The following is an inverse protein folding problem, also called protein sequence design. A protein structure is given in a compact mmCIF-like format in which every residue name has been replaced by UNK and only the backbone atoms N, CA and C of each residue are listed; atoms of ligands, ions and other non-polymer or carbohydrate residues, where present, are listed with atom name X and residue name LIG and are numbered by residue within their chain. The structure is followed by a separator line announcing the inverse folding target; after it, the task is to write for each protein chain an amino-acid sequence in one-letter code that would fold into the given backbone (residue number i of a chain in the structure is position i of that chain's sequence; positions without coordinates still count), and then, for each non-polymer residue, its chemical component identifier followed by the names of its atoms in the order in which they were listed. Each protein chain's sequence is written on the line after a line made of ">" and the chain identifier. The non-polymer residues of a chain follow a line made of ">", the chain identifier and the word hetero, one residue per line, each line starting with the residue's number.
data_IF_923858219725
#
_entry.id   IF_923858219725
#
_cell.length_a   1.000
_cell.length_b   1.000
_cell.length_c   1.000
_cell.angle_alpha   90.00
_cell.angle_beta   90.00
_cell.angle_gamma   90.00
#
_symmetry.space_group_name_H-M   'P 1'
#
loop_
_entity.id
_entity.type
_entity.pdbx_description
1 polymer ?
#
# COMPACT_ATOMS: atom_id res chain seq x y z
N UNK A 1 79.18 2.11 12.05
CA UNK A 1 79.69 1.64 13.00
C UNK A 1 78.58 1.22 13.84
N UNK A 2 78.68 -0.53 14.22
CA UNK A 2 78.25 -0.68 14.99
C UNK A 2 77.53 -0.28 16.64
N UNK A 3 76.94 -0.70 16.96
CA UNK A 3 76.41 -1.74 18.02
C UNK A 3 76.35 -1.20 19.14
N UNK A 4 75.09 -1.89 20.97
CA UNK A 4 74.81 -3.06 20.83
C UNK A 4 73.92 -2.68 22.20
N UNK A 5 73.03 -3.30 22.11
CA UNK A 5 72.18 -4.14 23.20
C UNK A 5 71.79 -3.40 24.23
N UNK A 6 70.03 -3.53 24.63
CA UNK A 6 69.59 -4.22 26.21
C UNK A 6 68.32 -3.51 26.00
N UNK A 7 66.91 -3.97 25.96
CA UNK A 7 66.07 -4.97 26.00
C UNK A 7 66.40 -5.10 27.62
N UNK A 8 65.31 -4.65 28.02
CA UNK A 8 65.18 -4.90 29.87
C UNK A 8 63.66 -5.49 29.98
N UNK A 9 63.74 -6.75 30.68
CA UNK A 9 62.73 -7.47 30.96
C UNK A 9 61.63 -7.17 32.65
N UNK A 10 61.12 -6.89 32.61
CA UNK A 10 60.15 -7.06 33.81
C UNK A 10 58.68 -8.27 33.46
N UNK A 11 59.07 -9.23 34.49
CA UNK A 11 58.16 -10.18 34.68
C UNK A 11 57.92 -10.17 35.88
N UNK A 12 56.82 -10.90 36.89
CA UNK A 12 56.26 -11.36 37.54
C UNK A 12 55.73 -9.93 38.96
N UNK A 13 54.14 -10.20 39.42
CA UNK A 13 53.87 -11.56 40.10
C UNK A 13 51.91 -11.11 39.68
N UNK A 14 51.49 -12.18 38.99
CA UNK A 14 49.89 -12.18 39.63
C UNK A 14 50.14 -13.07 41.06
N UNK A 15 49.52 -12.40 41.81
CA UNK A 15 48.45 -12.96 43.42
C UNK A 15 47.33 -13.11 43.47
N UNK A 16 47.02 -14.59 43.16
CA UNK A 16 45.69 -14.91 43.39
C UNK A 16 45.77 -14.67 44.81
N UNK A 17 44.29 -14.30 45.28
CA UNK A 17 43.76 -14.57 46.46
C UNK A 17 42.21 -15.15 46.28
N UNK A 18 41.88 -16.33 46.62
CA UNK A 18 40.52 -16.66 46.76
C UNK A 18 40.14 -16.39 47.61
N UNK A 19 38.65 -15.65 47.90
CA UNK A 19 38.07 -15.91 49.21
C UNK A 19 36.80 -16.86 49.12
N UNK A 20 36.90 -17.88 49.13
CA UNK A 20 35.33 -18.50 49.52
C UNK A 20 34.73 -18.09 51.06
N UNK A 21 33.72 -17.45 50.80
CA UNK A 21 32.59 -17.46 51.90
C UNK A 21 31.39 -17.85 51.38
N UNK A 22 30.91 -19.33 51.29
CA UNK A 22 29.88 -19.64 51.70
C UNK A 22 29.03 -19.60 52.70
N UNK A 23 27.86 -18.88 53.45
CA UNK A 23 27.39 -19.14 54.57
C UNK A 23 26.23 -18.11 54.46
N UNK A 24 25.29 -17.85 53.91
CA UNK A 24 23.58 -17.60 54.77
C UNK A 24 22.32 -17.52 53.23
N UNK A 25 22.14 -19.26 53.69
CA UNK A 25 21.07 -19.58 54.13
C UNK A 25 19.66 -19.17 54.62
N UNK A 26 19.25 -18.17 54.73
CA UNK A 26 17.97 -17.60 55.38
C UNK A 26 16.98 -18.47 54.98
N UNK A 27 16.11 -19.07 55.13
CA UNK A 27 15.25 -19.74 55.10
C UNK A 27 14.07 -18.95 55.39
N UNK A 28 13.03 -18.76 53.93
CA UNK A 28 12.01 -18.09 53.82
C UNK A 28 10.72 -19.09 53.66
N UNK A 29 9.77 -19.37 54.80
CA UNK A 29 8.91 -20.76 55.35
C UNK A 29 8.01 -20.10 53.52
N UNK A 30 7.48 -20.92 53.04
CA UNK A 30 6.49 -21.06 52.07
C UNK A 30 5.40 -20.34 53.35
N UNK A 31 4.61 -19.27 52.57
CA UNK A 31 3.07 -19.02 52.57
C UNK A 31 2.51 -19.57 51.35
N UNK A 32 1.19 -19.94 52.10
CA UNK A 32 0.63 -21.14 50.65
C UNK A 32 -0.06 -19.78 49.81
N UNK A 33 -0.19 -20.50 48.73
CA UNK A 33 -0.89 -19.47 47.56
C UNK A 33 -2.42 -19.51 47.74
N UNK A 34 -2.41 -17.54 48.07
CA UNK A 34 -3.29 -17.25 47.60
C UNK A 34 -3.94 -17.49 46.32
N UNK A 35 -5.12 -18.30 45.75
CA UNK A 35 -5.53 -18.31 44.39
C UNK A 35 -6.13 -16.81 44.42
N UNK A 36 -5.19 -16.22 42.75
CA UNK A 36 -5.92 -14.91 42.47
C UNK A 36 -7.29 -14.97 41.59
N UNK A 37 -8.21 -14.33 42.27
CA UNK A 37 -9.49 -14.04 41.56
C UNK A 37 -9.26 -12.56 40.80
N UNK A 38 -9.23 -12.69 39.51
CA UNK A 38 -9.66 -11.45 38.78
C UNK A 38 -10.47 -10.39 39.13
N UNK A 39 -10.40 -9.31 39.18
CA UNK A 39 -11.33 -8.36 39.54
C UNK A 39 -12.56 -8.22 38.85
N UNK A 40 -12.71 -8.85 37.81
CA UNK A 40 -13.74 -8.87 36.44
C UNK A 40 -14.89 -10.38 36.23
N UNK A 41 -14.81 -10.92 37.52
CA UNK A 41 -15.49 -12.47 38.16
C UNK A 41 -16.86 -11.87 38.70
N UNK A 42 -17.48 -11.71 37.13
CA UNK A 42 -19.25 -11.88 37.78
C UNK A 42 -19.66 -13.35 37.21
N UNK A 43 -20.28 -13.42 38.24
CA UNK A 43 -21.05 -15.16 38.00
C UNK A 43 -22.08 -15.16 37.42
N UNK A 44 -22.44 -16.36 36.32
CA UNK A 44 -23.40 -16.03 35.50
C UNK A 44 -25.03 -16.34 35.79
N UNK A 45 -25.05 -15.97 37.44
CA UNK A 45 -26.25 -15.58 37.76
C UNK A 45 -26.59 -14.28 37.97
N UNK A 46 -25.75 -13.09 37.76
CA UNK A 46 -25.99 -11.71 38.24
C UNK A 46 -27.21 -11.02 37.14
N UNK A 47 -28.19 -10.65 37.78
CA UNK A 47 -28.98 -10.02 37.07
C UNK A 47 -29.30 -8.79 37.76
N UNK A 48 -28.89 -7.50 36.80
CA UNK A 48 -28.51 -6.18 37.66
C UNK A 48 -30.48 -6.16 37.89
N UNK A 49 -30.78 -5.86 39.30
CA UNK A 49 -31.76 -5.53 39.59
C UNK A 49 -33.11 -4.42 38.94
N UNK A 50 -32.55 -3.94 37.69
CA UNK A 50 -33.27 -2.88 36.69
C UNK A 50 -33.09 -3.91 35.22
N UNK A 51 -33.17 -4.51 35.22
CA UNK A 51 -33.30 -5.80 34.00
C UNK A 51 -34.90 -5.93 33.40
N UNK A 52 -35.62 -5.40 33.14
CA UNK A 52 -37.18 -6.11 32.17
C UNK A 52 -36.51 -6.41 31.42
N UNK A 53 -37.41 -7.64 31.15
CA UNK A 53 -37.48 -8.39 29.70
C UNK A 53 -38.36 -8.20 28.75
N UNK A 54 -38.22 -7.62 27.09
CA UNK A 54 -38.52 -7.53 26.47
C UNK A 54 -39.03 -8.88 25.71
N UNK A 55 -41.18 -8.73 25.33
CA UNK A 55 -41.46 -10.31 24.89
C UNK A 55 -40.75 -10.38 23.77
N UNK A 56 -40.34 -12.03 23.37
CA UNK A 56 -40.30 -12.27 22.17
C UNK A 56 -41.35 -13.02 21.38
N UNK A 57 -41.00 -12.60 19.87
CA UNK A 57 -42.48 -12.83 19.06
C UNK A 57 -41.98 -13.79 18.17
N UNK A 58 -42.92 -15.14 18.51
CA UNK A 58 -43.33 -16.25 17.58
C UNK A 58 -43.81 -16.34 16.58
N UNK A 59 -43.10 -16.67 15.85
CA UNK A 59 -43.92 -16.78 13.77
C UNK A 59 -45.24 -17.46 13.45
N UNK A 60 -46.13 -16.89 13.17
CA UNK A 60 -47.16 -17.83 12.37
C UNK A 60 -47.45 -17.32 10.84
N UNK A 61 -47.72 -18.69 9.95
CA UNK A 61 -47.71 -18.92 8.67
C UNK A 61 -49.49 -18.36 8.11
N UNK A 62 -48.89 -17.61 6.76
CA UNK A 62 -50.03 -18.49 6.10
C UNK A 62 -51.34 -17.53 5.48
N UNK A 63 -51.56 -17.08 4.46
CA UNK A 63 -52.58 -17.23 3.35
C UNK A 63 -52.74 -15.94 1.94
N UNK A 64 -52.63 -16.67 1.01
CA UNK A 64 -52.97 -15.55 0.14
C UNK A 64 -54.08 -14.81 -0.07
N UNK A 65 -54.51 -13.70 -0.86
CA UNK A 65 -55.84 -14.15 -1.61
C UNK A 65 -55.55 -12.41 -2.71
N UNK A 66 -56.27 -12.74 -3.82
CA UNK A 66 -56.10 -11.85 -4.75
C UNK A 66 -57.27 -10.74 -4.82
N UNK A 67 -57.13 -9.52 -5.59
CA UNK A 67 -58.05 -9.08 -6.28
C UNK A 67 -57.81 -7.67 -6.90
N UNK A 68 -57.80 -7.54 -8.87
CA UNK A 68 -57.78 -6.39 -9.25
C UNK A 68 -58.47 -5.58 -9.44
N UNK A 69 -58.31 -4.34 -9.29
CA UNK A 69 -59.21 -3.40 -10.09
C UNK A 69 -58.96 -1.86 -10.46
N UNK A 70 -58.81 -1.83 -12.07
CA UNK A 70 -59.40 -0.56 -12.51
C UNK A 70 -58.42 0.73 -12.46
N UNK A 71 -58.26 1.41 -13.58
CA UNK A 71 -57.94 3.12 -14.11
C UNK A 71 -59.08 3.70 -14.30
N UNK A 72 -58.81 5.55 -14.27
CA UNK A 72 -59.25 6.23 -15.19
C UNK A 72 -58.44 7.45 -14.71
N UNK A 73 -58.35 8.28 -15.51
CA UNK A 73 -57.83 9.95 -15.69
C UNK A 73 -58.11 10.64 -15.32
N UNK A 74 -57.81 12.06 -15.77
CA UNK A 74 -58.38 13.41 -15.71
C UNK A 74 -57.49 14.26 -14.73
N UNK A 75 -57.13 15.45 -14.88
CA UNK A 75 -56.47 16.78 -15.76
C UNK A 75 -55.55 17.59 -15.21
N UNK A 76 -54.50 18.20 -16.70
CA UNK A 76 -53.82 19.29 -16.42
C UNK A 76 -54.48 20.37 -16.73
N UNK A 77 -54.53 21.77 -16.87
CA UNK A 77 -53.23 22.89 -17.09
C UNK A 77 -52.98 23.65 -16.48
N UNK A 78 -52.35 24.89 -16.86
CA UNK A 78 -51.25 25.34 -18.10
C UNK A 78 -49.97 25.39 -17.79
N UNK A 79 -48.61 25.73 -18.76
CA UNK A 79 -47.16 26.15 -19.42
C UNK A 79 -47.36 27.16 -19.08
N UNK A 80 -45.80 27.80 -18.39
CA UNK A 80 -45.32 28.96 -19.16
C UNK A 80 -43.79 28.84 -19.35
N UNK A 81 -43.53 29.15 -20.51
CA UNK A 81 -42.74 29.11 -21.28
C UNK A 81 -41.28 30.09 -20.84
N UNK A 82 -40.26 28.96 -21.10
CA UNK A 82 -38.52 29.54 -21.13
C UNK A 82 -37.68 28.66 -22.02
N UNK A 83 -36.71 28.83 -22.45
CA UNK A 83 -35.44 27.68 -22.90
C UNK A 83 -34.72 27.90 -22.21
N UNK A 84 -34.50 26.69 -20.95
CA UNK A 84 -33.52 25.90 -20.56
C UNK A 84 -32.11 26.17 -22.02
N UNK A 85 -31.21 26.05 -21.08
CA UNK A 85 -29.65 25.84 -21.95
C UNK A 85 -29.84 23.88 -21.51
N UNK A 86 -29.80 23.59 -23.01
CA UNK A 86 -29.66 22.05 -22.91
C UNK A 86 -27.93 21.78 -22.38
N UNK A 87 -27.97 21.76 -21.20
CA UNK A 87 -26.58 21.03 -20.36
C UNK A 87 -26.47 19.76 -20.81
N UNK A 88 -25.42 19.76 -21.50
CA UNK A 88 -24.91 17.91 -22.00
C UNK A 88 -24.11 18.22 -20.50
N UNK A 89 -24.72 17.54 -19.84
CA UNK A 89 -23.88 17.27 -18.28
C UNK A 89 -23.26 15.47 -19.12
N UNK A 90 -22.24 15.63 -19.80
CA UNK A 90 -21.32 14.38 -19.98
C UNK A 90 -21.25 13.93 -18.10
N UNK A 91 -21.53 13.06 -18.36
CA UNK A 91 -22.08 12.19 -17.33
C UNK A 91 -21.12 11.13 -17.22
N UNK A 92 -20.17 10.77 -17.51
CA UNK A 92 -18.75 10.01 -16.97
C UNK A 92 -19.62 8.48 -15.71
N UNK A 93 -20.95 8.31 -16.73
CA UNK A 93 -21.54 6.50 -15.66
C UNK A 93 -20.25 5.46 -16.97
N UNK A 94 -19.60 5.23 -15.94
CA UNK A 94 -18.97 4.27 -16.22
C UNK A 94 -20.32 3.22 -15.82
N UNK A 95 -20.57 2.50 -17.61
CA UNK A 95 -21.48 1.59 -17.76
C UNK A 95 -20.71 0.09 -17.23
N UNK A 96 -21.76 0.22 -15.92
CA UNK A 96 -22.15 -0.99 -15.38
C UNK A 96 -22.43 -2.12 -16.02
N UNK A 97 -22.24 -3.31 -15.78
CA UNK A 97 -22.11 -4.61 -16.78
C UNK A 97 -23.56 -4.40 -16.52
N UNK A 98 -24.56 -4.87 -17.97
CA UNK A 98 -26.29 -5.27 -17.88
C UNK A 98 -26.42 -6.73 -16.93
N UNK A 99 -26.88 -6.70 -16.42
CA UNK A 99 -27.35 -8.24 -15.36
C UNK A 99 -27.20 -9.01 -15.74
N UNK A 100 -27.81 -9.07 -17.70
CA UNK A 100 -27.99 -10.43 -18.02
C UNK A 100 -26.76 -10.40 -19.05
N UNK A 101 -25.60 -9.88 -18.92
CA UNK A 101 -24.41 -10.63 -19.35
C UNK A 101 -24.38 -11.93 -19.29
N UNK A 102 -23.44 -12.71 -20.47
CA UNK A 102 -23.63 -14.19 -20.49
C UNK A 102 -21.63 -14.18 -19.86
N UNK A 103 -21.42 -15.05 -18.96
CA UNK A 103 -20.47 -15.63 -18.16
C UNK A 103 -19.23 -16.14 -19.13
N UNK A 104 -18.11 -15.30 -18.97
CA UNK A 104 -17.13 -15.16 -19.48
C UNK A 104 -16.01 -16.01 -18.84
N UNK A 105 -16.39 -17.39 -18.76
CA UNK A 105 -15.77 -18.46 -18.50
C UNK A 105 -16.74 -19.69 -18.16
N UNK A 106 -16.06 -21.08 -17.33
CA UNK A 106 -16.45 -22.17 -17.04
C UNK A 106 -17.41 -21.87 -16.30
N UNK A 107 -16.92 -21.54 -15.18
CA UNK A 107 -17.37 -21.27 -13.66
C UNK A 107 -17.43 -19.35 -13.11
N UNK A 108 -18.00 -18.98 -12.76
CA UNK A 108 -18.01 -17.85 -11.70
C UNK A 108 -16.92 -17.69 -10.23
N UNK A 109 -16.01 -16.60 -11.01
CA UNK A 109 -14.88 -16.86 -10.18
C UNK A 109 -15.22 -15.68 -9.01
N UNK A 110 -15.76 -15.68 -7.85
CA UNK A 110 -16.04 -14.66 -6.80
C UNK A 110 -14.78 -14.78 -6.19
N UNK A 111 -14.18 -15.73 -5.63
CA UNK A 111 -13.03 -16.12 -4.53
C UNK A 111 -13.00 -15.16 -4.27
N UNK A 112 -11.83 -14.40 -5.37
CA UNK A 112 -11.39 -13.12 -5.28
C UNK A 112 -11.43 -11.81 -4.53
N UNK A 113 -13.16 -11.88 -5.33
CA UNK A 113 -13.67 -10.41 -4.86
C UNK A 113 -14.06 -10.59 -3.06
N UNK A 114 -14.45 -12.01 -2.60
CA UNK A 114 -15.04 -12.44 -1.49
C UNK A 114 -13.94 -12.14 -0.41
N UNK A 115 -12.68 -12.17 -0.47
CA UNK A 115 -11.70 -12.31 0.29
C UNK A 115 -11.31 -11.54 1.26
N UNK A 116 -11.70 -11.89 2.54
CA UNK A 116 -11.15 -10.90 3.68
C UNK A 116 -9.97 -10.76 4.19
N UNK A 117 -9.41 -9.32 4.06
CA UNK A 117 -8.00 -8.90 4.20
C UNK A 117 -7.90 -8.88 6.11
N UNK A 118 -6.95 -9.97 6.04
CA UNK A 118 -6.63 -9.61 7.70
C UNK A 118 -6.04 -8.38 7.84
N UNK A 119 -6.29 -7.69 9.03
CA UNK A 119 -5.41 -6.96 9.77
C UNK A 119 -4.40 -7.03 10.59
N UNK A 120 -3.41 -6.14 10.06
CA UNK A 120 -1.61 -6.54 10.60
C UNK A 120 -2.07 -6.35 12.19
N UNK A 121 -1.15 -7.34 12.50
CA UNK A 121 -1.21 -7.71 13.91
C UNK A 121 -0.79 -5.58 14.74
N UNK A 122 -1.14 -5.60 15.57
CA UNK A 122 -0.88 -4.38 16.42
C UNK A 122 0.62 -4.55 17.39
N UNK A 123 1.34 -3.69 16.79
CA UNK A 123 2.41 -3.75 17.45
C UNK A 123 3.02 -2.75 18.55
N UNK A 124 3.36 -3.01 20.01
CA UNK A 124 3.59 -1.75 20.20
C UNK A 124 5.25 -1.20 20.28
N UNK A 125 5.39 0.24 20.85
CA UNK A 125 6.54 0.44 20.08
C UNK A 125 7.65 0.09 21.11
N UNK A 126 7.75 -0.78 22.45
CA UNK A 126 8.35 -1.43 22.90
C UNK A 126 9.02 -2.84 22.68
N UNK A 127 8.36 -2.93 21.42
CA UNK A 127 8.93 -4.20 20.95
C UNK A 127 9.41 -4.23 19.66
N UNK A 128 9.57 -2.88 19.06
CA UNK A 128 10.46 -2.56 17.98
C UNK A 128 11.94 -2.68 18.26
N UNK A 129 12.64 -2.90 18.32
CA UNK A 129 13.76 -3.00 18.90
C UNK A 129 15.08 -2.19 17.63
N UNK A 130 14.72 -2.28 16.38
CA UNK A 130 14.95 -1.67 15.31
C UNK A 130 13.72 -1.31 14.60
N UNK A 131 14.01 -0.19 13.26
CA UNK A 131 13.28 0.36 12.14
C UNK A 131 13.93 0.87 11.38
N UNK A 132 14.29 0.87 10.32
CA UNK A 132 15.02 1.18 9.02
C UNK A 132 13.36 1.45 8.12
N UNK A 133 13.82 2.42 7.08
CA UNK A 133 12.70 2.81 6.29
C UNK A 133 13.89 3.07 4.25
N UNK A 134 13.08 2.42 3.91
CA UNK A 134 13.16 1.93 2.57
C UNK A 134 12.50 2.59 1.51
N UNK A 135 13.03 3.30 0.46
CA UNK A 135 12.38 3.55 -0.71
C UNK A 135 12.43 2.43 -1.79
N UNK A 136 12.05 2.07 -2.62
CA UNK A 136 12.56 1.45 -3.79
C UNK A 136 11.66 1.41 -4.83
N UNK A 137 12.16 0.82 -5.62
CA UNK A 137 11.35 1.32 -7.32
C UNK A 137 11.55 -0.34 -8.08
N UNK A 138 10.41 -0.32 -8.48
CA UNK A 138 9.47 -1.98 -9.04
C UNK A 138 9.65 -0.92 -10.40
N UNK A 139 10.40 -1.71 -11.08
CA UNK A 139 10.31 -1.61 -13.12
C UNK A 139 9.84 -2.40 -13.14
N UNK A 140 8.46 -2.56 -14.28
CA UNK A 140 7.75 -3.18 -14.71
C UNK A 140 7.88 -3.80 -15.75
N UNK A 141 9.29 -3.29 -16.16
CA UNK A 141 10.10 -3.80 -17.70
C UNK A 141 10.63 -5.31 -17.42
N UNK A 142 11.18 -5.37 -16.08
CA UNK A 142 11.92 -6.64 -15.07
C UNK A 142 10.65 -8.09 -15.66
N UNK A 143 10.96 -9.13 -16.03
CA UNK A 143 10.18 -9.94 -15.83
C UNK A 143 9.39 -10.70 -14.82
N UNK A 144 9.64 -10.69 -13.62
CA UNK A 144 9.12 -10.74 -12.61
C UNK A 144 7.64 -9.72 -12.38
N UNK A 145 7.97 -8.61 -13.13
CA UNK A 145 6.88 -7.40 -12.81
C UNK A 145 5.96 -7.00 -13.78
N UNK A 146 6.26 -8.58 -15.12
CA UNK A 146 5.62 -7.92 -16.17
C UNK A 146 4.05 -8.20 -15.62
N UNK A 147 3.34 -8.90 -14.86
CA UNK A 147 1.84 -8.60 -14.58
C UNK A 147 1.30 -7.06 -14.23
N UNK A 148 2.40 -6.15 -13.78
CA UNK A 148 2.13 -4.89 -13.19
C UNK A 148 1.80 -4.05 -14.65
N UNK A 149 1.72 -4.64 -15.59
CA UNK A 149 1.35 -3.98 -17.07
C UNK A 149 0.14 -4.98 -17.89
N UNK A 150 0.06 -5.77 -17.43
CA UNK A 150 -0.89 -6.22 -18.53
C UNK A 150 -2.21 -5.69 -18.33
N UNK A 151 -2.78 -5.20 -19.73
CA UNK A 151 -3.36 -4.49 -20.73
C UNK A 151 -5.38 -4.39 -20.30
N UNK A 152 -5.59 -5.42 -19.77
CA UNK A 152 -6.65 -5.87 -19.08
C UNK A 152 -7.05 -5.41 -17.52
N UNK A 153 -5.60 -5.86 -16.87
CA UNK A 153 -5.84 -5.43 -15.03
C UNK A 153 -4.18 -4.27 -14.78
N UNK A 154 -4.28 -3.67 -15.34
CA UNK A 154 -3.17 -2.56 -14.94
C UNK A 154 -3.26 -1.77 -13.98
N UNK A 155 -1.98 -2.32 -13.23
CA UNK A 155 -2.00 -1.90 -11.54
C UNK A 155 -2.85 -0.22 -11.14
N UNK A 156 -1.83 0.51 -12.42
CA UNK A 156 -2.47 2.29 -12.47
C UNK A 156 -3.49 2.22 -13.10
N UNK A 157 -4.48 1.44 -13.19
CA UNK A 157 -6.13 1.25 -13.70
C UNK A 157 -7.07 0.78 -12.88
N UNK A 158 -6.72 0.28 -12.18
CA UNK A 158 -7.02 -0.36 -10.76
C UNK A 158 -7.12 0.68 -9.50
N UNK A 159 -5.61 1.49 -9.65
CA UNK A 159 -5.27 2.48 -8.52
C UNK A 159 -6.33 3.39 -9.18
N UNK A 160 -6.50 4.41 -9.97
CA UNK A 160 -7.19 5.38 -10.62
C UNK A 160 -8.35 5.12 -10.36
N UNK A 161 -9.39 3.91 -10.93
CA UNK A 161 -10.56 3.39 -10.79
C UNK A 161 -11.12 3.95 -9.17
N UNK A 162 -10.24 3.46 -8.42
CA UNK A 162 -10.31 3.33 -6.98
C UNK A 162 -10.09 4.65 -6.20
N UNK A 163 -9.42 5.40 -6.54
CA UNK A 163 -9.42 6.81 -6.74
C UNK A 163 -10.72 7.71 -6.84
N UNK A 164 -11.14 7.22 -8.27
CA UNK A 164 -12.01 7.84 -8.96
C UNK A 164 -13.12 7.23 -8.00
N UNK A 165 -13.43 6.29 -7.86
CA UNK A 165 -14.87 5.50 -6.69
C UNK A 165 -14.62 6.37 -5.36
N UNK A 166 -13.36 7.17 -4.95
CA UNK A 166 -13.12 7.74 -3.65
C UNK A 166 -12.59 5.90 -2.28
N UNK A 167 -12.80 5.12 -2.83
CA UNK A 167 -12.26 3.88 -2.35
C UNK A 167 -10.65 4.09 -1.76
N UNK A 168 -9.84 4.70 -2.57
CA UNK A 168 -8.64 5.06 -2.47
C UNK A 168 -8.45 6.52 -2.24
N UNK A 169 -7.26 6.57 -1.02
CA UNK A 169 -7.42 8.03 -0.79
C UNK A 169 -5.69 8.48 -1.28
N UNK A 170 -5.47 9.54 -1.95
CA UNK A 170 -4.05 9.76 -2.14
C UNK A 170 -3.72 11.19 -1.72
N UNK A 171 -2.37 11.10 -1.46
CA UNK A 171 -1.63 11.96 -0.93
C UNK A 171 -0.32 13.01 -2.10
N UNK A 172 -0.29 13.46 -1.62
CA UNK A 172 1.01 14.18 -2.79
C UNK A 172 2.31 14.09 -1.98
N UNK A 173 2.56 13.81 -0.64
CA UNK A 173 3.83 13.69 -0.28
C UNK A 173 3.96 12.10 0.19
N UNK A 174 5.10 11.48 0.59
CA UNK A 174 5.36 9.87 1.32
C UNK A 174 5.16 10.14 2.89
N UNK A 175 4.86 11.14 3.38
CA UNK A 175 4.91 11.61 4.73
C UNK A 175 2.93 10.98 4.75
N UNK A 176 2.14 10.99 3.79
CA UNK A 176 0.68 10.90 3.93
C UNK A 176 -0.06 12.18 4.55
N UNK A 177 0.54 13.33 4.76
CA UNK A 177 -0.24 14.51 5.28
C UNK A 177 -1.12 15.14 4.51
N UNK A 178 -0.38 15.53 2.91
CA UNK A 178 -1.62 16.45 2.71
C UNK A 178 -2.05 15.36 1.28
N UNK A 179 -3.54 15.38 1.50
CA UNK A 179 -4.28 14.80 0.49
C UNK A 179 -4.93 15.46 -0.41
N UNK A 180 -4.31 14.77 -1.75
CA UNK A 180 -4.51 15.16 -3.27
C UNK A 180 -6.10 15.07 -3.62
N UNK A 181 -6.76 15.78 -4.48
CA UNK A 181 -8.26 16.00 -4.96
C UNK A 181 -7.89 14.82 -6.25
N UNK A 182 -9.20 14.41 -6.79
CA UNK A 182 -9.02 13.21 -8.11
C UNK A 182 -9.09 14.50 -9.12
N UNK A 183 -9.45 15.51 -9.47
CA UNK A 183 -9.38 16.96 -10.19
C UNK A 183 -7.66 17.07 -10.01
N UNK A 184 -6.74 17.28 -9.40
CA UNK A 184 -6.26 17.87 -9.14
C UNK A 184 -4.88 16.51 -9.83
N UNK A 185 -4.95 15.33 -9.83
CA UNK A 185 -4.54 14.38 -10.69
C UNK A 185 -4.67 14.26 -11.83
N UNK A 186 -6.27 14.08 -12.35
CA UNK A 186 -6.38 14.24 -13.75
C UNK A 186 -5.55 15.08 -14.35
N UNK A 187 -5.56 16.45 -13.50
CA UNK A 187 -4.49 17.59 -14.23
C UNK A 187 -3.10 17.71 -14.00
N UNK A 188 -2.84 16.68 -13.74
CA UNK A 188 -1.21 15.93 -13.85
C UNK A 188 -1.08 15.07 -14.49
N UNK A 189 -1.93 14.35 -14.57
CA UNK A 189 -2.28 13.03 -16.21
C UNK A 189 -2.27 13.80 -17.36
N UNK A 190 -3.16 14.45 -17.74
CA UNK A 190 -4.07 15.08 -18.62
C UNK A 190 -3.48 15.99 -19.16
N UNK A 191 -2.56 16.65 -19.66
CA UNK A 191 -1.48 17.75 -20.16
C UNK A 191 -2.94 18.48 -21.31
N UNK A 192 -3.27 19.19 -20.85
CA UNK A 192 -4.17 20.45 -22.03
C UNK A 192 -3.09 21.39 -22.70
N UNK A 193 -2.62 20.26 -23.99
CA UNK A 193 -1.88 21.23 -24.92
C UNK A 193 -3.42 22.01 -25.99
N UNK A 194 -2.65 23.76 -26.07
CA UNK A 194 -3.74 23.97 -27.01
C UNK A 194 -2.84 24.42 -28.40
N UNK A 195 -3.60 23.45 -29.30
CA UNK A 195 -3.24 23.00 -30.85
C UNK A 195 -4.36 24.33 -31.57
N UNK A 196 -3.78 25.27 -32.48
CA UNK A 196 -4.31 25.99 -33.51
C UNK A 196 -4.36 25.13 -34.73
N UNK A 197 -5.89 25.00 -34.64
CA UNK A 197 -6.75 24.47 -35.53
C UNK A 197 -6.60 25.47 -36.38
N UNK A 198 -6.53 25.22 -37.55
CA UNK A 198 -6.96 25.89 -39.15
C UNK A 198 -8.42 25.47 -39.53
N UNK A 199 -9.35 26.17 -39.15
CA UNK A 199 -10.62 26.06 -39.58
C UNK A 199 -11.06 26.42 -41.09
N UNK A 200 -11.13 25.67 -42.25
CA UNK A 200 -10.99 26.16 -43.55
C UNK A 200 -12.00 26.57 -43.93
N UNK A 201 -13.57 26.82 -43.22
CA UNK A 201 -14.45 27.26 -43.51
C UNK A 201 -14.78 28.48 -43.03
N UNK A 202 -14.14 28.96 -41.77
CA UNK A 202 -14.11 30.51 -41.69
C UNK A 202 -13.00 31.49 -41.45
N UNK A 203 -11.81 30.74 -42.13
CA UNK A 203 -10.54 31.31 -42.15
C UNK A 203 -9.63 31.76 -41.01
N UNK A 204 -10.35 31.15 -40.10
CA UNK A 204 -9.89 31.77 -38.70
C UNK A 204 -9.43 30.35 -37.79
N UNK A 205 -7.97 31.14 -37.14
CA UNK A 205 -7.64 29.86 -36.21
C UNK A 205 -8.17 29.47 -34.98
N UNK A 206 -8.80 28.72 -34.48
CA UNK A 206 -9.51 28.22 -33.93
C UNK A 206 -8.63 27.32 -32.96
N UNK A 207 -8.05 27.83 -31.74
CA UNK A 207 -7.51 27.08 -30.80
C UNK A 207 -8.67 25.89 -29.94
N UNK A 208 -8.23 24.82 -30.98
CA UNK A 208 -8.97 23.32 -30.39
C UNK A 208 -7.72 23.24 -29.25
N UNK A 209 -8.68 23.35 -27.43
CA UNK A 209 -7.56 22.43 -26.43
C UNK A 209 -8.00 21.27 -26.28
N UNK A 210 -6.85 20.30 -26.61
CA UNK A 210 -6.45 18.96 -27.26
C UNK A 210 -5.99 18.79 -25.64
N UNK A 211 -6.87 17.37 -25.26
CA UNK A 211 -6.69 17.01 -23.97
C UNK A 211 -5.49 15.97 -24.18
N UNK A 212 -4.35 16.15 -23.89
CA UNK A 212 -3.65 14.36 -24.21
C UNK A 212 -3.83 13.48 -22.73
N UNK A 213 -4.45 12.71 -22.89
CA UNK A 213 -3.88 12.16 -21.88
C UNK A 213 -2.87 10.87 -21.74
N UNK A 214 -2.34 10.74 -20.32
CA UNK A 214 -1.34 9.90 -20.58
C UNK A 214 -1.71 8.60 -20.56
N UNK A 215 -1.09 7.87 -21.56
CA UNK A 215 -1.22 6.18 -22.12
C UNK A 215 -0.70 5.48 -20.82
N UNK A 216 -1.65 4.87 -20.12
CA UNK A 216 -1.29 4.21 -18.72
C UNK A 216 -0.32 3.19 -19.20
N UNK A 217 -0.30 3.12 -20.35
CA UNK A 217 1.27 1.42 -20.29
C UNK A 217 2.45 2.17 -20.64
N UNK A 218 2.81 3.52 -20.49
CA UNK A 218 3.44 4.29 -20.36
C UNK A 218 4.27 4.57 -18.99
N UNK A 219 3.45 3.74 -17.79
CA UNK A 219 3.84 3.98 -16.65
C UNK A 219 4.41 2.74 -16.59
N UNK A 220 5.82 2.77 -16.41
CA UNK A 220 7.00 1.28 -15.96
C UNK A 220 7.64 1.33 -15.05
N UNK A 221 7.23 1.95 -14.16
CA UNK A 221 7.95 2.13 -12.49
C UNK A 221 6.54 2.41 -11.54
N UNK A 222 7.15 1.83 -10.61
CA UNK A 222 6.14 1.76 -9.05
C UNK A 222 7.10 2.38 -7.79
N UNK A 223 6.99 3.32 -6.95
CA UNK A 223 7.94 3.62 -6.00
C UNK A 223 7.24 3.23 -4.94
N UNK A 224 7.74 2.56 -3.90
CA UNK A 224 7.28 1.82 -2.66
C UNK A 224 8.10 2.28 -1.86
N UNK A 225 7.08 2.74 -0.18
CA UNK A 225 8.00 3.09 1.05
C UNK A 225 7.38 2.13 1.71
N UNK A 226 9.04 1.28 2.59
CA UNK A 226 8.62 0.29 3.34
C UNK A 226 8.96 0.68 4.17
N UNK A 227 8.90 0.47 5.74
CA UNK A 227 9.69 -0.06 7.21
C UNK A 227 9.75 -1.47 7.15
N UNK A 228 11.27 -1.56 7.36
CA UNK A 228 11.78 -2.93 8.09
C UNK A 228 11.53 -2.60 9.54
N UNK A 229 11.63 -3.58 10.12
CA UNK A 229 11.50 -3.52 11.55
C UNK A 229 11.77 -5.24 11.77
N UNK A 230 12.72 -4.89 13.04
CA UNK A 230 12.92 -6.04 13.90
C UNK A 230 11.60 -6.10 14.83
N UNK A 231 11.34 -6.87 15.09
CA UNK A 231 9.95 -7.76 16.15
C UNK A 231 10.74 -8.63 17.50
N UNK A 232 11.00 -7.88 18.79
CA UNK A 232 11.61 -8.66 19.56
C UNK A 232 10.45 -9.43 20.09
N UNK A 233 9.15 -9.67 20.35
CA UNK A 233 8.45 -10.74 20.33
C UNK A 233 8.58 -11.88 19.44
N UNK A 234 8.61 -11.91 17.98
CA UNK A 234 8.64 -12.51 17.53
C UNK A 234 10.13 -13.01 17.39
N UNK A 235 11.08 -12.44 17.42
CA UNK A 235 12.74 -12.44 17.00
C UNK A 235 12.52 -12.86 15.35
N UNK A 236 12.60 -11.77 14.68
CA UNK A 236 11.97 -11.50 13.29
C UNK A 236 12.10 -10.33 12.59
N UNK A 237 13.07 -10.47 11.72
CA UNK A 237 13.25 -9.08 10.84
C UNK A 237 11.86 -9.33 9.93
N UNK A 238 10.43 -8.41 10.07
CA UNK A 238 9.23 -8.18 9.38
C UNK A 238 9.01 -7.05 8.42
N UNK A 239 8.36 -6.98 7.54
CA UNK A 239 8.40 -5.72 6.28
C UNK A 239 7.33 -5.35 6.20
N UNK A 240 6.82 -4.02 6.49
CA UNK A 240 5.47 -3.43 6.28
C UNK A 240 5.86 -2.52 5.04
N UNK A 241 4.85 -2.30 3.90
CA UNK A 241 4.76 -1.87 3.03
C UNK A 241 3.51 -0.57 3.44
N UNK A 242 4.34 0.71 3.17
CA UNK A 242 3.47 1.72 3.71
C UNK A 242 3.10 2.41 2.78
N UNK A 243 3.43 2.93 1.65
CA UNK A 243 2.68 3.41 0.32
C UNK A 243 3.75 2.95 -0.93
N UNK A 244 2.90 3.32 -1.67
CA UNK A 244 2.98 2.90 -2.99
C UNK A 244 2.32 4.43 -3.93
N UNK A 245 3.50 4.57 -4.91
CA UNK A 245 3.51 5.86 -5.96
C UNK A 245 3.86 5.17 -7.35
N UNK A 246 2.71 5.56 -8.35
CA UNK A 246 3.53 5.18 -9.63
C UNK A 246 4.04 6.58 -10.06
N UNK A 247 5.08 6.42 -10.91
CA UNK A 247 6.28 6.89 -11.71
C UNK A 247 6.20 7.40 -12.59
N UNK A 248 6.33 8.42 -13.52
CA UNK A 248 5.93 8.71 -14.67
C UNK A 248 7.13 9.71 -15.09
N UNK A 249 7.74 9.23 -15.74
CA UNK A 249 8.85 9.52 -17.15
C UNK A 249 8.31 10.83 -18.14
N UNK A 250 8.61 11.47 -17.71
CA UNK A 250 8.29 13.05 -18.79
C UNK A 250 9.28 13.28 -19.59
N UNK A 251 8.93 12.86 -20.81
CA UNK A 251 10.17 13.08 -22.16
C UNK A 251 9.92 14.88 -22.51
N UNK A 252 10.76 15.93 -22.58
CA UNK A 252 10.73 16.96 -22.55
C UNK A 252 10.45 17.12 -24.54
N UNK A 253 9.45 17.73 -24.54
CA UNK A 253 9.46 17.19 -26.18
C UNK A 253 9.94 18.66 -27.26
N UNK A 254 10.92 19.12 -26.42
CA UNK A 254 11.92 19.81 -27.16
C UNK A 254 13.70 19.68 -27.05
N UNK A 255 13.94 18.77 -26.34
CA UNK A 255 14.61 18.10 -26.17
C UNK A 255 15.17 16.80 -26.60
N UNK A 256 14.35 15.81 -26.40
CA UNK A 256 14.21 14.63 -26.44
C UNK A 256 14.96 14.15 -24.88
N UNK A 257 14.98 14.70 -24.36
CA UNK A 257 15.71 14.36 -22.63
C UNK A 257 15.16 13.64 -22.08
N UNK A 258 14.58 12.64 -21.77
CA UNK A 258 14.03 11.86 -20.09
C UNK A 258 14.09 12.87 -19.09
N UNK A 259 13.21 13.85 -18.38
CA UNK A 259 13.53 13.70 -17.23
C UNK A 259 13.68 13.17 -15.85
N UNK A 260 14.31 12.78 -14.90
CA UNK A 260 14.20 12.32 -14.02
C UNK A 260 13.07 11.65 -13.16
N UNK A 261 12.36 10.52 -13.03
CA UNK A 261 10.96 9.71 -12.93
C UNK A 261 10.52 10.41 -11.98
N UNK A 262 9.17 11.30 -11.65
CA UNK A 262 8.49 11.70 -10.20
C UNK A 262 7.58 10.93 -9.89
N UNK A 263 7.15 10.48 -8.67
CA UNK A 263 5.42 10.35 -8.30
C UNK A 263 4.88 11.16 -8.53
N UNK A 264 3.68 10.31 -9.47
CA UNK A 264 2.59 10.97 -9.39
C UNK A 264 1.49 11.44 -8.21
N UNK A 265 1.41 10.07 -7.50
CA UNK A 265 0.95 10.39 -6.34
C UNK A 265 1.13 9.41 -5.15
N UNK A 266 0.92 9.57 -4.00
CA UNK A 266 1.02 8.40 -2.86
C UNK A 266 -0.12 8.13 -2.40
N UNK A 267 -0.40 6.45 -2.35
CA UNK A 267 -1.13 5.90 -1.48
C UNK A 267 -0.75 5.29 -0.26
N UNK A 268 -1.49 5.31 0.78
CA UNK A 268 -1.31 5.17 1.97
C UNK A 268 -1.85 3.12 1.79
N UNK A 269 -0.58 2.40 1.71
CA UNK A 269 -1.19 1.19 1.31
C UNK A 269 -1.80 0.29 2.50
N UNK A 270 -1.95 0.39 3.90
CA UNK A 270 -2.83 0.11 4.44
C UNK A 270 -4.20 0.03 4.38
N UNK A 271 -4.21 1.32 3.75
CA UNK A 271 -6.09 1.40 3.81
C UNK A 271 -6.33 0.85 2.69
N UNK A 272 -5.72 0.94 1.73
CA UNK A 272 -5.95 0.66 0.34
C UNK A 272 -5.79 -1.22 -0.06
N UNK A 273 -5.38 -1.85 0.94
CA UNK A 273 -5.41 -3.29 1.11
C UNK A 273 -6.45 -3.93 0.83
N UNK A 274 -7.92 -3.64 1.28
CA UNK A 274 -9.19 -4.56 1.10
C UNK A 274 -9.49 -3.92 -0.12
N UNK A 275 -9.26 -2.95 -1.02
CA UNK A 275 -9.49 -2.36 -2.17
C UNK A 275 -8.77 -3.66 -3.17
N UNK A 276 -7.34 -3.49 -3.27
CA UNK A 276 -6.48 -4.64 -4.16
C UNK A 276 -6.29 -5.77 -3.66
N UNK A 277 -7.53 -6.30 -2.51
CA UNK A 277 -8.03 -7.49 -2.29
C UNK A 277 -8.66 -8.23 -3.16
N UNK A 278 -9.64 -7.37 -3.56
CA UNK A 278 -10.89 -7.58 -4.66
C UNK A 278 -10.54 -7.79 -5.87
N UNK A 279 -9.46 -7.22 -6.46
CA UNK A 279 -8.59 -7.37 -8.07
C UNK A 279 -7.55 -8.53 -7.95
N UNK A 280 -7.33 -8.80 -8.89
CA UNK A 280 -7.28 -10.30 -9.38
C UNK A 280 -5.57 -9.58 -10.02
N UNK A 281 -4.44 -10.65 -10.25
CA UNK A 281 -3.20 -10.36 -10.68
C UNK A 281 -3.33 -11.09 -11.96
N UNK A 282 -2.79 -10.72 -13.07
CA UNK A 282 -2.75 -11.90 -14.30
C UNK A 282 -1.59 -12.86 -13.95
N UNK A 283 -1.69 -14.30 -14.06
CA UNK A 283 -0.76 -15.58 -13.55
C UNK A 283 -0.41 -16.29 -15.07
N UNK A 284 0.71 -16.32 -15.51
CA UNK A 284 1.20 -16.83 -17.06
C UNK A 284 0.67 -18.64 -17.09
N UNK A 285 1.42 -19.16 -15.51
CA UNK A 285 1.46 -20.40 -15.71
C UNK A 285 0.05 -20.94 -15.26
N UNK A 286 -1.05 -20.15 -14.57
CA UNK A 286 -1.58 -20.94 -14.11
C UNK A 286 -3.16 -19.40 -13.95
N UNK A 287 -4.40 -19.44 -14.80
CA UNK A 287 -5.21 -18.50 -14.92
C UNK A 287 -6.76 -18.51 -13.83
N UNK A 288 -6.65 -20.11 -13.46
CA UNK A 288 -7.63 -20.53 -12.97
C UNK A 288 -7.55 -20.40 -11.41
N UNK A 289 -6.07 -20.21 -10.88
CA UNK A 289 -6.29 -19.55 -9.60
C UNK A 289 -5.74 -18.32 -9.58
N UNK A 290 -5.96 -17.70 -9.95
CA UNK A 290 -5.18 -16.37 -9.78
C UNK A 290 -4.88 -15.69 -8.27
N UNK A 291 -3.70 -14.80 -8.13
CA UNK A 291 -3.59 -14.43 -6.86
C UNK A 291 -4.10 -12.73 -6.81
N UNK A 292 -4.24 -12.32 -5.38
CA UNK A 292 -4.92 -11.11 -5.36
C UNK A 292 -3.65 -9.74 -5.19
N UNK A 293 -4.13 -8.82 -5.83
CA UNK A 293 -2.62 -7.41 -5.68
C UNK A 293 -2.16 -7.70 -4.33
N UNK A 294 -3.11 -7.63 -3.32
CA UNK A 294 -2.93 -7.63 -1.83
C UNK A 294 -1.71 -8.07 -1.88
N UNK A 295 -1.88 -9.72 -1.73
CA UNK A 295 -1.16 -11.22 -1.45
C UNK A 295 -0.13 -10.86 -2.36
N UNK A 296 0.35 -9.98 -3.59
CA UNK A 296 2.07 -9.93 -4.52
C UNK A 296 2.58 -9.07 -3.61
N UNK A 297 1.78 -7.81 -2.79
CA UNK A 297 2.55 -7.21 -1.90
C UNK A 297 2.98 -7.61 -0.84
N UNK A 298 2.05 -8.04 0.11
CA UNK A 298 2.16 -9.05 1.37
C UNK A 298 3.70 -10.24 0.89
N UNK A 299 3.52 -11.13 0.45
CA UNK A 299 4.40 -11.59 -0.35
C UNK A 299 5.60 -11.08 -1.06
N UNK A 300 5.34 -9.78 -1.42
CA UNK A 300 6.65 -9.40 -1.71
C UNK A 300 7.39 -9.72 -3.18
N UNK A 301 6.25 -10.41 -3.83
CA UNK A 301 6.49 -11.07 -5.10
C UNK A 301 6.99 -10.19 -6.31
N UNK A 302 7.94 -9.36 -6.42
CA UNK A 302 8.24 -8.61 -7.07
C UNK A 302 10.00 -8.05 -7.06
N UNK A 303 10.02 -7.75 -8.24
CA UNK A 303 11.63 -7.19 -8.49
C UNK A 303 12.09 -6.01 -7.83
N UNK A 304 12.65 -5.70 -7.37
CA UNK A 304 13.11 -3.73 -6.94
C UNK A 304 14.56 -3.29 -6.75
N UNK A 305 14.95 -2.34 -6.85
CA UNK A 305 16.26 -1.76 -6.63
C UNK A 305 16.12 -0.65 -5.34
N UNK A 306 16.92 -0.80 -4.67
CA UNK A 306 16.69 0.58 -3.57
C UNK A 306 17.18 2.12 -4.05
N UNK A 307 16.11 3.15 -3.98
CA UNK A 307 16.87 4.59 -4.15
C UNK A 307 16.76 5.29 -3.30
N UNK A 308 16.18 5.13 -2.31
CA UNK A 308 16.44 5.78 -0.69
C UNK A 308 16.54 4.43 0.54
N UNK A 309 17.48 5.37 1.79
CA UNK A 309 17.38 4.74 2.87
C UNK A 309 17.20 6.04 3.92
N UNK A 310 16.38 5.53 5.04
CA UNK A 310 16.69 6.71 5.97
C UNK A 310 18.42 6.89 6.66
N UNK A 311 18.27 8.10 6.23
CA UNK A 311 19.59 8.61 6.71
C UNK A 311 19.51 10.28 7.67
N UNK A 312 20.94 10.92 7.90
CA UNK A 312 20.56 12.09 8.55
C UNK A 312 20.41 12.87 7.64
N UNK A 313 20.72 12.98 6.28
CA UNK A 313 20.23 13.78 5.72
C UNK A 313 19.43 14.12 4.77
N UNK A 314 18.20 13.26 4.86
CA UNK A 314 17.08 12.73 4.13
C UNK A 314 17.29 12.82 2.64
N UNK A 315 18.94 12.33 2.17
CA UNK A 315 19.21 12.25 0.63
C UNK A 315 18.54 10.88 0.01
N UNK A 316 18.45 10.69 -1.15
CA UNK A 316 18.32 9.70 -2.22
C UNK A 316 19.62 9.16 -2.97
N UNK A 317 19.70 8.16 -2.99
CA UNK A 317 21.03 7.65 -3.62
C UNK A 317 21.71 8.86 -4.57
N UNK A 318 20.47 9.23 -5.68
CA UNK A 318 20.97 10.05 -6.63
C UNK A 318 21.27 11.04 -6.06
N UNK A 319 21.03 11.53 -4.96
CA UNK A 319 21.78 12.82 -4.38
C UNK A 319 23.17 13.26 -3.98
N UNK A 320 23.58 11.79 -4.24
CA UNK A 320 25.31 11.80 -4.11
C UNK A 320 25.92 11.73 -5.19
N UNK A 321 27.09 12.94 -5.03
CA UNK A 321 27.77 13.26 -6.58
C UNK A 321 28.25 12.28 -7.76
N UNK A 322 29.10 11.11 -6.58
CA UNK A 322 29.66 10.21 -6.97
C UNK A 322 28.45 8.95 -7.73
N UNK A 323 27.50 8.93 -7.41
CA UNK A 323 26.53 8.16 -8.20
C UNK A 323 25.51 8.36 -8.92
N UNK A 324 25.41 10.07 -9.00
CA UNK A 324 24.51 10.78 -9.87
C UNK A 324 24.21 10.28 -11.56
N UNK A 325 25.96 10.45 -11.73
CA UNK A 325 26.05 9.88 -13.22
C UNK A 325 26.46 8.24 -13.58
N UNK A 326 26.57 7.08 -12.68
CA UNK A 326 26.91 6.24 -12.87
C UNK A 326 25.80 5.43 -12.11
N UNK A 327 24.51 4.89 -13.03
CA UNK A 327 23.80 3.66 -13.08
C UNK A 327 24.20 2.10 -12.30
N UNK A 328 25.67 2.01 -12.97
CA UNK A 328 25.90 0.82 -12.20
C UNK A 328 26.61 0.88 -10.79
N UNK A 329 26.59 2.06 -10.73
CA UNK A 329 27.32 2.20 -9.17
C UNK A 329 25.73 2.47 -8.10
N UNK A 330 24.88 3.00 -8.52
CA UNK A 330 23.76 2.99 -8.02
C UNK A 330 23.30 1.86 -7.74
N UNK A 331 23.37 0.91 -8.63
CA UNK A 331 22.95 -0.16 -8.30
C UNK A 331 23.52 -1.40 -7.03
N UNK A 332 24.53 -1.11 -7.52
CA UNK A 332 25.50 -1.52 -6.44
C UNK A 332 25.93 -0.93 -5.25
N UNK A 333 25.44 -0.10 -4.85
CA UNK A 333 24.80 0.46 -3.43
C UNK A 333 23.43 0.16 -3.08
N UNK A 334 22.36 -0.09 -4.03
CA UNK A 334 21.65 -0.56 -3.58
C UNK A 334 21.64 -1.83 -3.06
N UNK A 335 22.68 -2.89 -3.85
CA UNK A 335 23.05 -4.09 -3.62
C UNK A 335 23.50 -4.27 -1.96
N UNK A 336 24.25 -3.06 -1.81
CA UNK A 336 25.03 -3.31 -0.67
C UNK A 336 24.15 -3.26 1.06
N UNK A 337 23.38 -1.89 0.39
CA UNK A 337 21.90 -1.82 1.40
C UNK A 337 21.43 -2.90 2.12
N UNK A 338 20.88 -3.81 0.75
CA UNK A 338 20.13 -5.13 0.77
C UNK A 338 21.36 -5.94 2.18
N UNK A 339 22.57 -6.22 1.16
CA UNK A 339 23.59 -6.97 1.91
C UNK A 339 23.62 -6.42 3.48
N UNK A 340 23.66 -5.16 3.66
CA UNK A 340 23.81 -4.32 5.32
C UNK A 340 22.15 -5.20 5.86
N UNK A 341 21.37 -5.00 5.46
CA UNK A 341 19.72 -5.22 6.13
C UNK A 341 19.96 -6.98 6.63
N UNK A 342 20.26 -7.47 5.50
CA UNK A 342 20.27 -9.10 5.75
C UNK A 342 21.21 -9.56 6.51
N UNK A 343 22.76 -8.38 6.53
CA UNK A 343 23.57 -9.47 7.62
C UNK A 343 23.40 -8.81 8.87
N UNK A 344 22.63 -7.86 8.78
CA UNK A 344 21.87 -7.09 10.25
C UNK A 344 20.99 -8.20 10.63
N UNK A 345 19.88 -8.53 9.79
CA UNK A 345 19.19 -9.36 10.66
C UNK A 345 19.90 -10.93 10.86
N UNK A 346 21.19 -11.45 10.44
CA UNK A 346 21.90 -12.71 10.43
C UNK A 346 22.13 -12.45 11.57
N UNK A 347 23.33 -11.32 11.96
CA UNK A 347 23.99 -11.21 12.73
C UNK A 347 23.30 -11.14 14.67
N UNK A 348 21.75 -10.53 14.26
CA UNK A 348 20.87 -11.04 15.47
C UNK A 348 20.67 -12.71 15.84
N UNK A 349 21.19 -13.48 14.64
CA UNK A 349 20.84 -15.03 15.36
C UNK A 349 22.27 -15.36 15.80
N UNK A 350 22.50 -15.80 16.83
CA UNK A 350 23.21 -16.10 17.67
C UNK A 350 22.86 -17.95 17.65
N UNK A 351 23.88 -18.58 17.13
CA UNK A 351 24.32 -20.04 16.45
C UNK A 351 24.27 -20.56 18.05
#
# INVERSE_FOLDING_TARGET
>A
MKSLFSFLILVSLFSFSIINNADAQKKKAKKADSEYVPDDYVPDDYVPDDYKPVPEANPKKGAKTTTKTTAKAVTTPPKSTGPAPVVIAAADTVRKPDADAPLDDIIQRDLIKQKLVLAYEPLHERDIFWERRIWRVIDCREKMNLPFKYPSQELFTILKTGIENGDIKCYTTDEFQFKQTTEDINQQISKQDTAEVYDPETGQYVSEVTRDDIDVQSINQYRIKEVWYFDSESSVMKVRILGIAPMFVEVDPSTGLEIPPRPLFWIYYPDCRKYLSAHKVFNENNVASPISWDDLFEMRHFSSFITKRSNVNDNRLVDYDQLKDNGVDMLLESNKIKEDIFNFEHDLWSY
#
